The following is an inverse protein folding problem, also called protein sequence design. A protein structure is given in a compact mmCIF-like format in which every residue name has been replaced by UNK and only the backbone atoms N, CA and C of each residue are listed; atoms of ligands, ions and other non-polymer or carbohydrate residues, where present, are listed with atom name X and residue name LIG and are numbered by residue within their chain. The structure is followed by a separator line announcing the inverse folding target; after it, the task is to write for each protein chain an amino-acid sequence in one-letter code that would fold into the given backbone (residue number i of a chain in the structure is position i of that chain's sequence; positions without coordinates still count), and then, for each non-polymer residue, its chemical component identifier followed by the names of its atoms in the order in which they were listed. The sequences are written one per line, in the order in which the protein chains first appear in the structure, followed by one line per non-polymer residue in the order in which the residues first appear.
data_IF_008972127894
#
_entry.id   IF_008972127894
#
_cell.length_a   1.000
_cell.length_b   1.000
_cell.length_c   1.000
_cell.angle_alpha   90.00
_cell.angle_beta   90.00
_cell.angle_gamma   90.00
#
_symmetry.space_group_name_H-M   'P 1'
#
loop_
_entity.id
_entity.type
_entity.pdbx_description
1 polymer ?
#
# COMPACT_ATOMS: atom_id res chain seq x y z
N UNK A 1 -13.01 63.56 1.14
CA UNK A 1 -12.75 62.97 2.39
C UNK A 1 -12.67 61.26 2.28
N UNK A 2 -11.44 60.89 2.04
CA UNK A 2 -10.28 60.20 3.05
C UNK A 2 -11.03 58.98 4.04
N UNK A 3 -9.79 58.37 3.14
CA UNK A 3 -9.59 56.80 3.21
C UNK A 3 -9.09 56.51 4.67
N UNK A 4 -9.52 56.60 6.07
CA UNK A 4 -9.48 56.84 7.06
C UNK A 4 -10.49 56.00 8.63
N UNK A 5 -11.35 55.68 8.28
CA UNK A 5 -12.55 54.69 9.10
C UNK A 5 -13.02 53.38 8.38
N UNK A 6 -12.99 53.00 9.95
CA UNK A 6 -12.99 51.40 10.68
C UNK A 6 -13.05 50.11 9.21
N UNK A 7 -11.66 50.15 9.36
CA UNK A 7 -10.74 48.75 9.66
C UNK A 7 -11.82 48.55 11.34
N UNK A 8 -12.76 47.72 11.38
CA UNK A 8 -12.80 47.66 12.82
C UNK A 8 -13.56 46.15 13.09
N UNK A 9 -14.60 45.72 12.35
CA UNK A 9 -15.38 44.48 12.57
C UNK A 9 -15.59 43.57 11.40
N UNK A 10 -13.79 42.86 11.64
CA UNK A 10 -13.28 41.99 10.83
C UNK A 10 -12.61 40.76 11.07
N UNK A 11 -12.79 40.92 12.69
CA UNK A 11 -11.92 39.42 13.23
C UNK A 11 -12.65 39.11 14.70
N UNK A 12 -13.58 37.68 14.76
CA UNK A 12 -12.75 36.51 14.93
C UNK A 12 -13.40 35.55 14.86
N UNK A 13 -14.10 35.37 13.05
CA UNK A 13 -14.52 34.13 13.08
C UNK A 13 -13.81 33.14 12.29
N UNK A 14 -12.78 33.72 12.04
CA UNK A 14 -11.59 33.12 11.05
C UNK A 14 -10.46 32.07 11.84
N UNK A 15 -10.38 31.92 12.92
CA UNK A 15 -10.18 31.77 14.14
C UNK A 15 -10.18 30.33 14.66
N UNK A 16 -11.56 29.94 13.98
CA UNK A 16 -11.93 28.67 14.85
C UNK A 16 -12.14 27.77 13.54
N UNK A 17 -11.94 27.99 12.33
CA UNK A 17 -12.10 27.09 11.23
C UNK A 17 -10.31 26.91 10.90
N UNK A 18 -9.67 27.12 11.27
CA UNK A 18 -8.41 26.80 10.93
C UNK A 18 -7.92 25.75 12.34
N UNK A 19 -8.12 25.72 12.94
CA UNK A 19 -7.93 24.75 14.42
C UNK A 19 -8.55 23.35 14.33
N UNK A 20 -9.62 23.25 13.47
CA UNK A 20 -10.25 22.00 12.80
C UNK A 20 -9.93 21.29 11.62
N UNK A 21 -8.82 22.18 11.11
CA UNK A 21 -8.21 21.78 9.40
C UNK A 21 -6.76 20.71 10.03
N UNK A 22 -6.37 21.56 11.22
CA UNK A 22 -4.62 20.80 11.42
C UNK A 22 -5.26 19.52 12.17
N UNK A 23 -6.27 18.94 12.41
CA UNK A 23 -6.27 17.71 13.54
C UNK A 23 -6.95 16.70 12.53
N UNK A 24 -7.08 16.37 11.08
CA UNK A 24 -7.11 15.35 10.02
C UNK A 24 -6.08 15.05 9.41
N UNK A 25 -4.80 15.46 9.69
CA UNK A 25 -3.60 14.52 9.73
C UNK A 25 -3.30 13.32 10.71
N UNK A 26 -4.48 12.51 10.84
CA UNK A 26 -4.03 11.44 9.63
C UNK A 26 -2.90 10.81 10.19
N UNK A 27 -3.73 9.21 11.26
CA UNK A 27 -2.87 8.61 11.52
C UNK A 27 -1.55 8.08 10.06
N UNK A 28 -0.20 8.21 10.17
CA UNK A 28 0.51 8.17 9.41
C UNK A 28 0.46 6.45 8.76
N UNK A 29 -0.56 6.37 7.84
CA UNK A 29 -0.71 4.94 7.58
C UNK A 29 0.31 5.16 6.08
N UNK A 30 1.36 4.32 6.69
CA UNK A 30 2.34 4.24 5.67
C UNK A 30 1.42 3.37 4.16
N UNK A 31 1.93 3.76 2.66
CA UNK A 31 1.03 2.93 2.19
C UNK A 31 0.92 1.59 2.29
N UNK A 32 -0.15 1.37 1.83
CA UNK A 32 -1.18 0.28 1.93
C UNK A 32 -0.51 -0.90 1.02
N UNK A 33 -0.02 -1.97 1.98
CA UNK A 33 1.14 -3.03 1.16
C UNK A 33 -0.27 -3.86 0.11
N UNK A 34 0.83 -4.19 -0.95
CA UNK A 34 -0.41 -5.26 -2.06
C UNK A 34 -0.44 -6.23 -1.26
N UNK A 35 -1.78 -7.48 -1.31
CA UNK A 35 -1.76 -8.32 -1.08
C UNK A 35 -1.28 -9.47 -1.67
N UNK A 36 -1.23 -10.60 -1.02
CA UNK A 36 -0.43 -11.62 -1.65
C UNK A 36 -1.19 -12.44 -2.82
N UNK A 37 -2.37 -12.71 -2.98
CA UNK A 37 -3.21 -12.70 -4.25
C UNK A 37 -3.34 -11.72 -5.60
N UNK A 38 -2.81 -10.33 -4.95
CA UNK A 38 -2.96 -9.52 -6.28
C UNK A 38 -1.67 -9.81 -6.81
N UNK A 39 -0.40 -9.62 -6.05
CA UNK A 39 0.95 -10.11 -6.43
C UNK A 39 0.95 -11.34 -7.11
N UNK A 40 0.46 -12.42 -6.55
CA UNK A 40 0.45 -13.30 -7.63
C UNK A 40 0.19 -13.35 -9.14
N UNK A 41 -1.05 -12.63 -8.59
CA UNK A 41 -1.78 -11.73 -10.53
C UNK A 41 -1.05 -11.39 -11.30
N UNK A 42 -0.71 -10.71 -10.69
CA UNK A 42 0.42 -9.20 -11.54
C UNK A 42 2.14 -10.21 -11.98
N UNK A 43 2.50 -11.06 -11.02
CA UNK A 43 2.93 -12.23 -11.76
C UNK A 43 3.16 -12.70 -12.69
N UNK A 44 1.85 -13.69 -12.56
CA UNK A 44 1.40 -14.25 -13.55
C UNK A 44 1.16 -13.60 -15.04
N UNK A 45 0.55 -12.40 -14.83
CA UNK A 45 0.27 -11.49 -16.40
C UNK A 45 1.56 -10.89 -16.69
N UNK A 46 2.32 -10.74 -15.82
CA UNK A 46 4.42 -10.20 -16.33
C UNK A 46 4.54 -11.37 -17.00
N UNK A 47 4.51 -12.53 -16.64
CA UNK A 47 5.09 -13.79 -17.48
C UNK A 47 4.54 -14.29 -18.69
N UNK A 48 2.88 -14.09 -18.74
CA UNK A 48 2.16 -13.83 -19.84
C UNK A 48 2.53 -13.26 -21.36
N UNK A 49 2.88 -11.81 -20.49
CA UNK A 49 3.12 -10.98 -21.77
C UNK A 49 4.66 -11.28 -22.31
N UNK A 50 5.49 -12.04 -21.19
CA UNK A 50 6.74 -11.97 -21.56
C UNK A 50 6.68 -13.48 -22.65
N UNK A 51 5.71 -13.98 -22.68
CA UNK A 51 5.84 -15.34 -23.09
C UNK A 51 4.84 -15.14 -25.02
N UNK A 52 4.14 -13.67 -25.20
CA UNK A 52 3.62 -13.46 -25.99
C UNK A 52 4.69 -12.44 -26.58
N UNK A 53 5.45 -12.04 -25.78
CA UNK A 53 6.42 -11.55 -26.52
C UNK A 53 7.73 -12.32 -27.15
N UNK A 54 7.71 -13.37 -26.61
CA UNK A 54 9.13 -14.15 -27.15
C UNK A 54 8.29 -15.13 -27.95
N UNK A 55 7.29 -15.07 -28.57
CA UNK A 55 5.83 -16.10 -29.50
C UNK A 55 6.04 -14.95 -30.51
N UNK A 56 6.96 -14.05 -30.69
CA UNK A 56 6.09 -12.69 -31.47
C UNK A 56 4.85 -12.48 -31.51
N UNK A 57 3.92 -12.32 -31.35
CA UNK A 57 2.47 -12.01 -30.91
C UNK A 57 2.39 -10.53 -30.90
N UNK A 58 3.11 -10.23 -29.60
CA UNK A 58 2.97 -8.74 -29.76
C UNK A 58 4.79 -8.15 -29.48
N UNK A 59 4.86 -6.60 -29.62
CA UNK A 59 6.01 -6.08 -29.58
C UNK A 59 6.55 -6.18 -28.44
N UNK A 60 7.82 -6.11 -27.52
CA UNK A 60 8.26 -5.63 -26.40
C UNK A 60 7.41 -4.40 -26.15
N UNK A 61 7.58 -3.44 -26.52
CA UNK A 61 7.16 -2.18 -26.57
C UNK A 61 5.45 -2.06 -25.64
N UNK A 62 4.33 -2.84 -26.73
CA UNK A 62 3.53 -3.43 -26.39
C UNK A 62 3.42 -3.99 -25.27
N UNK A 63 3.69 -5.13 -25.32
CA UNK A 63 3.68 -5.73 -23.93
C UNK A 63 4.31 -5.18 -22.83
N UNK A 64 5.00 -4.25 -22.69
CA UNK A 64 5.30 -3.16 -21.80
C UNK A 64 3.90 -1.93 -21.29
N UNK A 65 3.46 -1.65 -22.74
CA UNK A 65 2.32 -0.92 -22.33
C UNK A 65 1.37 -1.53 -21.46
N UNK A 66 1.19 -2.26 -21.99
CA UNK A 66 0.29 -3.45 -21.43
C UNK A 66 0.00 -4.21 -20.04
N UNK A 67 1.26 -4.18 -19.59
CA UNK A 67 2.19 -4.55 -18.46
C UNK A 67 1.64 -2.95 -17.44
N UNK A 68 1.96 -2.27 -17.75
CA UNK A 68 1.86 -0.84 -16.98
C UNK A 68 0.60 -0.32 -16.89
N UNK A 69 -0.22 -0.61 -18.01
CA UNK A 69 -1.83 -0.53 -17.98
C UNK A 69 -2.42 -0.75 -17.03
N UNK A 70 -1.81 -2.57 -16.68
CA UNK A 70 -2.33 -3.45 -15.53
C UNK A 70 -1.98 -3.21 -14.22
N UNK A 71 -1.00 -2.37 -14.09
CA UNK A 71 -0.45 -1.74 -12.53
C UNK A 71 -1.00 -0.43 -12.06
N UNK A 72 -1.71 -0.03 -13.04
CA UNK A 72 -2.46 1.30 -13.13
C UNK A 72 -3.59 1.01 -12.70
N UNK A 73 -4.15 -0.50 -12.93
CA UNK A 73 -5.56 -0.62 -12.43
C UNK A 73 -5.61 -1.56 -10.86
N UNK A 74 -4.50 -1.57 -10.08
CA UNK A 74 -4.45 -2.09 -8.65
C UNK A 74 -4.59 -1.24 -8.06
N UNK A 75 -5.94 -1.49 -7.19
CA UNK A 75 -6.25 -1.00 -5.69
C UNK A 75 -6.43 -1.75 -4.81
N UNK A 76 -5.87 -1.19 -3.68
CA UNK A 76 -4.81 -0.03 -3.54
C UNK A 76 -3.96 0.62 -4.17
N UNK A 77 -3.38 1.44 -4.92
CA UNK A 77 -2.16 1.81 -5.44
C UNK A 77 -0.99 1.34 -5.04
N UNK A 78 -0.02 0.49 -6.20
CA UNK A 78 0.94 -0.02 -5.90
C UNK A 78 1.99 0.61 -5.00
N UNK A 79 2.27 0.56 -3.89
CA UNK A 79 4.03 1.61 -3.46
C UNK A 79 4.66 1.71 -4.27
N UNK A 80 5.23 3.12 -4.62
CA UNK A 80 6.14 3.49 -4.90
C UNK A 80 6.44 3.15 -6.86
N UNK A 81 4.74 3.12 -7.04
CA UNK A 81 4.58 2.88 -8.73
C UNK A 81 4.65 4.34 -9.56
N UNK A 82 4.46 5.28 -9.04
CA UNK A 82 4.66 6.19 -9.63
C UNK A 82 6.56 6.42 -9.91
N UNK A 83 7.22 6.70 -8.55
CA UNK A 83 8.74 6.09 -9.20
C UNK A 83 9.03 5.16 -10.55
N UNK A 84 8.45 4.39 -10.54
CA UNK A 84 8.24 3.04 -11.58
C UNK A 84 8.13 4.04 -13.01
N UNK A 85 6.88 4.48 -12.95
CA UNK A 85 6.41 5.15 -14.02
C UNK A 85 7.31 6.85 -14.60
N UNK A 86 7.82 7.37 -13.43
CA UNK A 86 8.98 8.40 -13.90
C UNK A 86 10.49 7.84 -14.28
N UNK A 87 10.55 6.67 -13.99
CA UNK A 87 11.65 6.01 -14.26
C UNK A 87 11.75 5.39 -15.70
N UNK A 88 10.23 5.26 -15.97
CA UNK A 88 10.11 4.24 -17.36
C UNK A 88 9.95 5.63 -18.22
N UNK A 89 9.52 6.82 -18.17
CA UNK A 89 9.22 8.15 -18.69
C UNK A 89 10.81 8.32 -18.94
N UNK A 90 12.02 8.39 -18.44
CA UNK A 90 13.23 9.24 -18.09
C UNK A 90 14.01 8.02 -19.00
N UNK A 91 13.86 6.48 -18.73
CA UNK A 91 14.37 5.89 -20.03
C UNK A 91 14.03 5.82 -21.38
N UNK A 92 12.54 6.40 -21.54
CA UNK A 92 12.12 6.76 -22.98
C UNK A 92 13.18 7.84 -23.64
N UNK A 93 12.84 8.79 -22.69
CA UNK A 93 13.72 9.74 -22.84
C UNK A 93 15.01 9.98 -23.58
N UNK A 94 16.08 8.85 -22.73
CA UNK A 94 17.24 8.59 -23.25
C UNK A 94 17.53 8.12 -23.84
N UNK A 95 16.29 7.17 -24.84
CA UNK A 95 16.44 6.55 -25.29
C UNK A 95 15.98 7.20 -27.08
N UNK A 96 14.81 8.08 -26.73
CA UNK A 96 14.87 9.17 -28.12
C UNK A 96 15.57 10.44 -28.00
N UNK A 97 16.71 10.55 -26.90
CA UNK A 97 17.40 11.44 -27.50
C UNK A 97 18.79 11.14 -27.39
N UNK A 98 18.80 9.69 -28.15
CA UNK A 98 19.92 8.42 -28.14
C UNK A 98 21.12 8.38 -26.96
N UNK A 99 21.29 8.46 -25.98
CA UNK A 99 22.11 8.67 -24.89
C UNK A 99 22.55 7.60 -24.60
N UNK A 100 21.30 6.35 -24.82
CA UNK A 100 21.68 4.77 -24.42
C UNK A 100 20.89 4.33 -26.34
N UNK A 101 21.25 3.09 -26.17
CA UNK A 101 20.67 2.35 -26.81
C UNK A 101 19.67 1.39 -26.86
N UNK A 102 18.80 1.18 -27.90
CA UNK A 102 17.19 -0.12 -27.36
C UNK A 102 17.70 -1.05 -26.13
N UNK A 103 18.51 -1.54 -26.35
CA UNK A 103 19.25 -3.62 -25.48
C UNK A 103 19.23 -2.56 -24.41
N UNK A 104 20.31 -1.29 -24.28
CA UNK A 104 20.66 -0.65 -22.79
C UNK A 104 19.36 -0.14 -21.97
N UNK A 105 18.55 0.16 -22.86
CA UNK A 105 17.24 0.92 -22.22
C UNK A 105 16.41 -0.37 -21.95
N UNK A 106 15.99 -0.76 -22.84
CA UNK A 106 15.20 -2.17 -22.63
C UNK A 106 16.13 -3.17 -21.02
N UNK A 107 17.05 -3.10 -20.90
CA UNK A 107 17.80 -3.77 -19.61
C UNK A 107 17.68 -2.99 -18.33
N UNK A 108 18.14 -2.19 -18.68
CA UNK A 108 17.58 -1.12 -16.99
C UNK A 108 16.41 -1.19 -16.80
N UNK A 109 15.61 -0.67 -17.24
CA UNK A 109 13.90 -1.01 -17.12
C UNK A 109 13.91 -2.51 -16.82
N UNK A 110 14.31 -3.33 -16.89
CA UNK A 110 13.41 -4.80 -16.95
C UNK A 110 14.05 -5.48 -15.62
N UNK A 111 15.15 -4.77 -15.40
CA UNK A 111 15.90 -4.92 -14.11
C UNK A 111 14.96 -4.07 -12.59
N UNK A 112 14.48 -2.71 -13.15
CA UNK A 112 14.13 -1.97 -12.54
C UNK A 112 12.91 -2.88 -12.07
N UNK A 113 12.32 -3.39 -13.05
CA UNK A 113 10.88 -3.86 -12.96
C UNK A 113 10.93 -4.88 -11.84
N UNK A 114 11.97 -5.88 -12.53
CA UNK A 114 12.09 -7.01 -11.73
C UNK A 114 12.33 -6.90 -9.93
N UNK A 115 12.92 -5.87 -9.74
CA UNK A 115 13.78 -5.45 -8.37
C UNK A 115 12.02 -5.23 -7.83
N UNK A 116 11.40 -4.34 -8.49
CA UNK A 116 10.18 -3.86 -8.21
C UNK A 116 8.97 -4.51 -7.48
N UNK A 117 9.00 -5.43 -8.89
CA UNK A 117 7.96 -6.91 -8.57
C UNK A 117 8.64 -7.22 -6.74
N UNK A 118 9.87 -7.64 -7.26
CA UNK A 118 10.49 -8.25 -5.94
C UNK A 118 9.99 -7.71 -4.61
N UNK A 119 10.24 -6.52 -4.45
CA UNK A 119 10.25 -6.02 -3.60
C UNK A 119 8.05 -5.92 -2.65
N UNK A 120 7.57 -5.83 -4.06
CA UNK A 120 6.24 -6.14 -3.54
C UNK A 120 5.64 -7.14 -3.23
N UNK A 121 6.14 -8.61 -3.69
CA UNK A 121 6.46 -9.68 -2.71
C UNK A 121 6.54 -9.95 -1.60
N UNK A 122 8.06 -9.01 -1.26
CA UNK A 122 8.53 -9.11 -0.02
C UNK A 122 7.21 -8.51 0.71
N UNK A 123 7.17 -7.37 0.63
CA UNK A 123 5.93 -6.39 1.68
C UNK A 123 4.45 -7.61 1.66
N UNK A 124 3.98 -7.91 0.71
CA UNK A 124 2.92 -8.92 0.80
C UNK A 124 3.60 -9.94 1.69
N UNK A 125 4.48 -10.61 1.82
CA UNK A 125 4.60 -11.59 2.67
C UNK A 125 4.78 -11.14 4.36
N UNK A 126 5.22 -10.17 4.60
CA UNK A 126 5.69 -9.54 5.55
C UNK A 126 3.99 -9.29 6.18
N UNK A 127 3.41 -8.37 5.57
CA UNK A 127 2.17 -7.85 5.24
C UNK A 127 0.83 -9.47 6.20
N UNK A 128 1.01 -10.51 4.88
CA UNK A 128 0.24 -11.82 5.34
C UNK A 128 0.75 -12.76 6.96
N UNK A 129 1.85 -12.27 7.38
CA UNK A 129 2.64 -12.86 8.36
C UNK A 129 2.21 -12.08 9.34
N UNK A 130 1.90 -11.18 9.59
CA UNK A 130 1.69 -10.02 10.29
C UNK A 130 0.07 -10.11 10.68
N UNK A 131 -0.88 -10.28 9.44
CA UNK A 131 -2.06 -10.63 9.64
C UNK A 131 -2.57 -11.85 10.54
N UNK A 132 -1.99 -12.89 10.27
CA UNK A 132 -1.67 -13.97 10.69
C UNK A 132 -1.43 -14.29 12.60
N UNK A 133 -0.54 -13.07 12.74
CA UNK A 133 0.17 -12.84 14.40
C UNK A 133 -1.23 -12.16 14.59
N UNK A 134 -1.62 -11.24 14.02
CA UNK A 134 -3.04 -10.61 14.65
C UNK A 134 -4.18 -11.30 14.52
N UNK A 135 -4.83 -12.19 14.23
CA UNK A 135 -5.49 -13.44 14.24
C UNK A 135 -5.23 -13.79 15.25
N UNK A 136 -4.39 -14.76 15.56
CA UNK A 136 -3.86 -15.29 16.83
C UNK A 136 -3.84 -14.47 18.07
N UNK A 137 -3.66 -13.14 18.17
CA UNK A 137 -3.56 -12.42 19.27
C UNK A 137 -5.28 -11.78 19.82
N UNK A 138 -6.09 -12.15 18.66
CA UNK A 138 -7.46 -11.92 19.03
C UNK A 138 -8.08 -13.22 19.30
N UNK A 139 -7.75 -14.20 18.48
CA UNK A 139 -7.94 -15.68 19.18
C UNK A 139 -8.31 -15.81 20.78
N UNK A 140 -6.88 -15.21 21.22
CA UNK A 140 -5.85 -15.48 22.38
C UNK A 140 -7.15 -14.72 23.49
N UNK A 141 -7.38 -13.28 23.00
CA UNK A 141 -7.92 -12.66 23.94
C UNK A 141 -9.61 -13.25 23.91
N UNK A 142 -10.07 -13.67 22.46
CA UNK A 142 -11.60 -14.17 23.12
C UNK A 142 -11.53 -15.18 23.95
N UNK A 143 -10.48 -16.06 23.58
CA UNK A 143 -10.63 -17.45 24.40
C UNK A 143 -10.43 -16.86 25.76
N UNK A 144 -9.38 -16.02 26.33
CA UNK A 144 -9.26 -15.23 27.90
C UNK A 144 -10.70 -14.46 28.17
N UNK A 145 -11.51 -13.92 27.08
CA UNK A 145 -13.04 -13.48 27.58
C UNK A 145 -13.65 -14.64 27.42
N UNK A 146 -13.89 -15.55 27.29
CA UNK A 146 -14.83 -16.35 27.15
C UNK A 146 -14.34 -17.40 28.73
N UNK A 147 -13.09 -17.26 28.80
CA UNK A 147 -12.64 -18.10 30.37
C UNK A 147 -13.36 -17.45 31.69
N UNK A 148 -12.75 -15.90 31.46
CA UNK A 148 -13.69 -15.18 32.42
C UNK A 148 -15.50 -14.97 32.56
N UNK A 149 -15.93 -15.71 31.61
CA UNK A 149 -17.06 -14.96 31.69
C UNK A 149 -18.01 -16.71 31.86
N UNK A 150 -16.96 -17.92 31.97
CA UNK A 150 -17.55 -19.10 32.48
C UNK A 150 -17.99 -18.76 34.06
N UNK A 151 -19.00 -18.94 34.39
CA UNK A 151 -19.48 -18.98 35.75
C UNK A 151 -18.51 -19.99 36.28
N UNK A 152 -17.82 -19.56 37.75
CA UNK A 152 -17.44 -20.77 38.32
C UNK A 152 -18.09 -21.41 39.50
N UNK A 153 -18.76 -22.17 38.26
CA UNK A 153 -18.89 -24.11 38.87
C UNK A 153 -18.22 -25.15 39.14
N UNK A 154 -17.55 -24.46 40.59
CA UNK A 154 -16.62 -25.15 41.31
C UNK A 154 -15.71 -24.36 42.54
N UNK A 155 -16.30 -23.27 42.98
CA UNK A 155 -15.59 -23.48 44.30
C UNK A 155 -16.44 -24.23 45.19
N UNK A 156 -15.67 -25.15 45.94
CA UNK A 156 -16.33 -25.99 46.94
C UNK A 156 -16.62 -24.77 47.98
N UNK A 157 -17.78 -24.49 48.47
CA UNK A 157 -17.97 -23.89 49.58
C UNK A 157 -17.78 -24.66 50.76
N UNK A 158 -16.70 -23.87 51.10
CA UNK A 158 -16.03 -23.85 52.56
C UNK A 158 -17.01 -23.74 53.50
N UNK A 159 -18.06 -24.78 53.07
CA UNK A 159 -19.52 -25.50 54.60
C UNK A 159 -18.10 -25.74 55.79
N UNK A 160 -18.36 -24.51 56.50
CA UNK A 160 -17.54 -24.72 57.85
C UNK A 160 -17.70 -25.91 58.79
N UNK A 161 -17.00 -25.74 59.83
CA UNK A 161 -17.30 -26.34 61.31
C UNK A 161 -15.99 -25.45 61.68
N UNK A 162 -16.33 -24.40 62.63
CA UNK A 162 -16.42 -24.44 63.72
C UNK A 162 -15.57 -25.05 65.00
N UNK A 163 -14.74 -24.07 65.28
CA UNK A 163 -14.15 -24.13 67.13
C UNK A 163 -15.47 -24.40 67.87
#
# INVERSE_FOLDING_TARGET
MTNRDKIKNGLPTVAFTLVWILLSWGCASGPIPPSEPTIAALRTYHDEILQRVAAGEISPAQGRDLYYARLAEVDPPLPGLDNLLEYRKQVRANLASGLVDERQAYGQLSARESETLTRWEEMAAQYAAEQRRLERLQNEHEQGFRLQQMPVAGRPACAGVGC
#
